data_IF_960887368477
#
_entry.id   IF_960887368477
#
_cell.length_a   1.000
_cell.length_b   1.000
_cell.length_c   1.000
_cell.angle_alpha   90.00
_cell.angle_beta   90.00
_cell.angle_gamma   90.00
#
_symmetry.space_group_name_H-M   'P 1'
#
loop_
_entity.id
_entity.type
_entity.pdbx_description
1 polymer ?
#
# COMPACT_ATOMS: atom_id res chain seq x y z
N UNK A 1 -47.53 -69.20 13.30
CA UNK A 1 -47.47 -67.88 14.09
C UNK A 1 -46.04 -67.44 14.46
N UNK A 2 -45.27 -66.56 13.09
CA UNK A 2 -44.40 -65.88 13.19
C UNK A 2 -44.47 -64.45 13.58
N UNK A 3 -44.03 -63.95 14.53
CA UNK A 3 -44.51 -62.56 14.17
C UNK A 3 -43.09 -61.82 13.77
N UNK A 4 -43.37 -61.23 12.72
CA UNK A 4 -42.20 -60.13 12.29
C UNK A 4 -42.31 -58.89 12.76
N UNK A 5 -40.56 -58.41 13.92
CA UNK A 5 -40.68 -57.55 14.15
C UNK A 5 -39.86 -56.45 13.20
N UNK A 6 -41.07 -55.24 13.11
CA UNK A 6 -40.31 -53.89 11.94
C UNK A 6 -40.14 -53.07 12.79
N UNK A 7 -38.61 -52.71 12.19
CA UNK A 7 -37.68 -51.58 12.73
C UNK A 7 -37.85 -50.33 11.76
N UNK A 8 -38.33 -49.60 12.50
CA UNK A 8 -39.04 -48.25 12.09
C UNK A 8 -37.17 -47.34 12.06
N UNK A 9 -37.11 -47.39 11.02
CA UNK A 9 -35.71 -46.32 10.78
C UNK A 9 -35.94 -44.85 10.31
N UNK A 10 -36.09 -43.60 11.35
CA UNK A 10 -36.50 -42.35 11.31
C UNK A 10 -35.32 -41.83 10.21
N UNK A 11 -35.44 -41.49 9.08
CA UNK A 11 -35.46 -40.84 7.84
C UNK A 11 -35.01 -39.22 8.60
N UNK A 12 -33.88 -38.71 9.05
CA UNK A 12 -33.83 -37.23 9.29
C UNK A 12 -32.80 -37.03 8.01
N UNK A 13 -33.99 -36.26 7.73
CA UNK A 13 -33.33 -35.43 6.22
C UNK A 13 -32.97 -33.66 6.64
N UNK A 14 -31.61 -33.48 6.85
CA UNK A 14 -30.88 -32.47 7.11
C UNK A 14 -30.57 -31.49 5.84
N UNK A 15 -31.90 -30.76 5.49
CA UNK A 15 -31.55 -29.69 4.40
C UNK A 15 -30.22 -28.56 4.62
N UNK A 16 -29.01 -29.66 4.36
CA UNK A 16 -28.15 -28.48 3.58
C UNK A 16 -28.38 -28.15 2.50
N UNK A 17 -28.76 -26.62 2.82
CA UNK A 17 -28.76 -25.31 1.72
C UNK A 17 -27.39 -25.34 1.33
N UNK A 18 -26.64 -26.17 0.32
CA UNK A 18 -25.32 -25.98 -0.48
C UNK A 18 -25.23 -24.07 -0.39
N UNK A 19 -24.76 -23.63 0.07
CA UNK A 19 -23.77 -22.23 -0.19
C UNK A 19 -23.19 -22.45 -1.41
N UNK A 20 -23.50 -22.19 -2.40
CA UNK A 20 -22.48 -22.09 -3.63
C UNK A 20 -21.87 -20.99 -3.64
N UNK A 21 -20.52 -21.05 -3.35
CA UNK A 21 -19.12 -20.29 -3.58
C UNK A 21 -19.95 -19.43 -4.87
N UNK A 22 -20.14 -18.10 -4.31
CA UNK A 22 -20.16 -17.04 -5.52
C UNK A 22 -19.16 -17.35 -6.47
N UNK A 23 -19.12 -17.34 -7.52
CA UNK A 23 -18.54 -17.55 -9.02
C UNK A 23 -17.29 -16.27 -8.31
N UNK A 24 -15.70 -16.68 -8.41
CA UNK A 24 -14.85 -15.50 -8.16
C UNK A 24 -14.84 -14.86 -9.29
N UNK A 25 -15.19 -13.84 -8.88
CA UNK A 25 -14.80 -12.35 -10.39
C UNK A 25 -13.33 -12.58 -10.57
N UNK A 26 -13.09 -12.88 -11.42
CA UNK A 26 -11.44 -12.66 -12.11
C UNK A 26 -11.41 -11.56 -11.94
N UNK A 27 -11.39 -10.74 -11.40
CA UNK A 27 -10.34 -9.37 -11.34
C UNK A 27 -9.53 -9.44 -11.23
N UNK A 28 -8.08 -9.09 -12.08
CA UNK A 28 -6.96 -8.68 -12.36
C UNK A 28 -6.63 -7.54 -11.59
N UNK A 29 -5.79 -7.32 -10.66
CA UNK A 29 -5.83 -6.08 -10.11
C UNK A 29 -3.98 -5.50 -10.05
N UNK A 30 -4.18 -4.27 -9.73
CA UNK A 30 -3.96 -3.20 -10.79
C UNK A 30 -2.54 -1.99 -10.07
N UNK A 31 -1.33 -2.21 -10.35
CA UNK A 31 -0.29 -0.95 -9.74
C UNK A 31 -1.14 0.15 -10.85
N UNK A 32 -0.81 1.32 -10.36
CA UNK A 32 -1.18 2.55 -10.84
C UNK A 32 -0.24 3.10 -11.63
N UNK A 33 -0.66 4.38 -12.31
CA UNK A 33 0.25 4.98 -13.55
C UNK A 33 0.79 5.71 -12.68
N UNK A 34 2.75 6.20 -12.45
CA UNK A 34 3.42 6.61 -12.36
C UNK A 34 3.20 8.23 -12.46
N UNK A 35 2.58 9.34 -11.32
CA UNK A 35 2.63 10.75 -11.24
C UNK A 35 3.64 11.54 -11.39
N UNK A 36 3.72 12.43 -12.14
CA UNK A 36 4.53 13.38 -11.31
C UNK A 36 3.93 14.40 -10.62
N UNK A 37 4.36 14.63 -9.67
CA UNK A 37 4.34 15.62 -8.54
C UNK A 37 5.03 16.98 -8.21
N UNK A 38 4.48 17.98 -8.60
CA UNK A 38 5.13 19.29 -8.73
C UNK A 38 6.84 19.24 -9.45
N UNK A 39 7.21 20.67 -9.98
CA UNK A 39 8.79 20.52 -10.24
C UNK A 39 10.10 21.09 -9.10
N UNK A 40 10.92 21.13 -9.44
CA UNK A 40 12.38 21.98 -8.70
C UNK A 40 13.03 22.38 -9.76
N UNK A 41 14.14 22.83 -9.16
CA UNK A 41 15.47 23.37 -10.01
C UNK A 41 16.66 22.24 -9.50
N UNK A 42 16.96 21.80 -10.73
CA UNK A 42 18.36 20.92 -10.69
C UNK A 42 19.77 21.75 -9.60
N UNK A 43 20.00 21.52 -8.85
CA UNK A 43 21.40 22.23 -8.15
C UNK A 43 22.17 22.17 -8.97
N UNK A 44 22.72 23.31 -8.43
CA UNK A 44 23.84 23.88 -9.54
C UNK A 44 24.03 23.96 -10.85
N UNK A 45 22.43 24.75 -11.43
CA UNK A 45 22.22 24.05 -12.75
C UNK A 45 22.48 25.69 -13.04
N UNK A 46 23.06 26.17 -14.34
CA UNK A 46 23.18 27.59 -14.83
C UNK A 46 22.78 27.44 -16.25
N UNK A 47 21.81 27.91 -17.30
CA UNK A 47 20.64 28.40 -17.05
C UNK A 47 19.70 27.27 -15.75
N UNK A 48 18.82 27.64 -15.01
CA UNK A 48 18.24 26.62 -14.22
C UNK A 48 17.45 25.40 -14.99
N UNK A 49 17.44 24.58 -14.99
CA UNK A 49 17.00 23.04 -15.55
C UNK A 49 15.99 23.06 -14.06
N UNK A 50 14.58 23.01 -15.15
CA UNK A 50 13.65 22.07 -14.42
C UNK A 50 13.58 20.78 -14.25
N UNK A 51 13.04 20.40 -13.22
CA UNK A 51 12.88 18.87 -12.97
C UNK A 51 11.38 18.42 -12.70
N UNK A 52 11.48 16.94 -12.67
CA UNK A 52 10.33 16.56 -11.69
C UNK A 52 10.96 16.39 -10.42
N UNK A 53 9.99 16.80 -9.24
CA UNK A 53 10.34 17.10 -7.67
C UNK A 53 10.45 15.84 -7.42
N UNK A 54 8.39 15.14 -7.32
CA UNK A 54 8.41 13.87 -6.86
C UNK A 54 7.56 12.99 -7.79
N UNK A 55 7.82 12.01 -8.21
CA UNK A 55 7.26 10.57 -8.78
C UNK A 55 6.59 9.36 -8.11
N UNK A 56 5.40 9.40 -8.22
CA UNK A 56 4.91 7.88 -7.19
C UNK A 56 3.78 8.06 -8.06
N UNK A 57 3.74 6.27 -7.79
CA UNK A 57 1.99 5.57 -8.16
C UNK A 57 2.13 4.85 -7.07
N UNK A 58 0.72 3.87 -7.17
CA UNK A 58 -0.56 3.73 -5.94
C UNK A 58 -1.06 2.08 -6.52
N UNK A 59 -0.67 1.61 -5.57
CA UNK A 59 -1.38 0.00 -5.96
C UNK A 59 -1.67 -0.81 -4.57
N UNK A 60 -1.53 -2.06 -4.79
CA UNK A 60 -1.75 -2.85 -3.44
C UNK A 60 -1.30 -4.32 -3.69
N UNK A 61 -1.05 -4.74 -2.68
CA UNK A 61 -0.98 -6.44 -2.41
C UNK A 61 -1.76 -7.07 -1.55
N UNK A 62 -1.81 -8.42 -1.98
CA UNK A 62 -3.00 -9.43 -1.21
C UNK A 62 -1.91 -10.14 -0.79
N UNK A 63 -2.41 -10.92 0.31
CA UNK A 63 -1.62 -12.10 1.06
C UNK A 63 -2.20 -13.22 0.15
N UNK A 64 -1.53 -14.25 -0.47
CA UNK A 64 -1.50 -15.88 -0.89
C UNK A 64 -2.30 -16.20 -0.27
N UNK A 65 -2.95 -17.44 -0.59
CA UNK A 65 -3.57 -17.36 -2.19
C UNK A 65 -4.96 -16.44 -2.34
N UNK A 66 -5.25 -15.38 -1.49
CA UNK A 66 -6.07 -14.39 -2.22
C UNK A 66 -6.08 -13.58 -3.51
N UNK A 67 -7.19 -13.56 -4.26
CA UNK A 67 -6.98 -12.69 -5.89
C UNK A 67 -7.70 -11.27 -5.69
N UNK A 68 -8.81 -11.24 -4.66
CA UNK A 68 -9.67 -10.10 -4.40
C UNK A 68 -9.50 -9.79 -2.88
N UNK A 69 -9.29 -8.96 -2.39
CA UNK A 69 -9.81 -8.34 -0.97
C UNK A 69 -11.17 -9.17 -1.01
N UNK A 70 -11.29 -10.33 -0.20
CA UNK A 70 -12.71 -10.81 0.50
C UNK A 70 -12.83 -9.58 1.79
N UNK A 71 -14.36 -9.85 1.80
CA UNK A 71 -15.29 -9.28 3.07
C UNK A 71 -13.96 -9.36 4.47
N UNK A 72 -14.09 -8.65 5.09
CA UNK A 72 -13.29 -9.34 6.05
C UNK A 72 -11.48 -9.45 6.01
N UNK A 73 -11.28 -9.12 4.87
CA UNK A 73 -9.86 -10.09 4.94
C UNK A 73 -9.17 -9.04 4.93
N UNK A 74 -7.49 -8.95 5.26
CA UNK A 74 -6.47 -7.99 5.32
C UNK A 74 -5.53 -7.76 3.67
N UNK A 75 -5.41 -6.92 3.14
CA UNK A 75 -4.42 -6.33 2.13
C UNK A 75 -3.72 -5.56 2.50
N UNK A 76 -2.44 -4.55 2.13
CA UNK A 76 -1.62 -3.84 1.85
C UNK A 76 -2.16 -2.72 0.64
N UNK A 77 -2.59 -1.63 1.09
CA UNK A 77 -2.39 -0.44 0.42
C UNK A 77 -1.04 -0.43 -0.10
N UNK A 78 -0.74 0.14 -1.56
CA UNK A 78 0.88 0.10 -2.09
C UNK A 78 0.84 1.56 -2.26
N UNK A 79 2.10 2.13 -2.01
CA UNK A 79 2.81 3.40 -2.22
C UNK A 79 3.98 3.60 -2.79
N UNK A 80 4.65 3.77 -3.82
CA UNK A 80 6.07 3.94 -4.45
C UNK A 80 6.48 5.23 -4.55
N UNK A 81 7.17 5.99 -4.05
CA UNK A 81 7.31 7.57 -4.26
C UNK A 81 8.96 7.57 -4.61
N UNK A 82 8.89 8.50 -5.47
CA UNK A 82 10.73 8.79 -5.74
C UNK A 82 10.61 9.79 -5.69
N UNK A 83 11.99 10.42 -5.88
CA UNK A 83 12.39 11.98 -6.04
C UNK A 83 13.56 11.56 -6.91
N UNK A 84 12.95 12.40 -8.62
CA UNK A 84 13.66 11.88 -9.59
C UNK A 84 14.71 13.30 -9.60
N UNK A 85 14.20 14.44 -9.44
CA UNK A 85 15.27 15.89 -9.52
C UNK A 85 16.29 15.75 -8.26
N UNK A 86 17.42 17.05 -8.98
CA UNK A 86 18.22 16.99 -7.54
C UNK A 86 17.54 18.36 -7.09
N UNK A 87 16.90 18.67 -5.59
CA UNK A 87 16.49 19.61 -4.87
C UNK A 87 17.95 20.25 -3.87
N UNK A 88 18.59 21.09 -4.42
CA UNK A 88 19.60 21.98 -3.62
C UNK A 88 19.44 21.98 -2.25
N UNK A 89 18.41 21.35 -1.54
CA UNK A 89 17.81 21.49 -0.04
C UNK A 89 17.52 20.17 0.54
N UNK A 90 17.37 18.96 -0.53
CA UNK A 90 16.78 17.75 -0.10
C UNK A 90 14.68 18.08 -0.65
N UNK A 91 13.85 17.19 0.22
CA UNK A 91 12.50 17.32 -0.06
C UNK A 91 12.07 16.46 0.87
N UNK A 92 11.03 17.60 1.50
CA UNK A 92 10.30 16.14 2.88
C UNK A 92 8.91 16.40 2.25
N UNK A 93 8.11 15.33 2.22
CA UNK A 93 6.90 14.51 2.24
C UNK A 93 6.51 14.18 3.33
N UNK A 94 4.81 15.09 3.06
CA UNK A 94 3.79 14.60 3.91
C UNK A 94 3.20 13.68 3.03
N UNK A 95 2.69 12.78 3.73
CA UNK A 95 1.97 11.55 3.02
C UNK A 95 0.31 10.92 3.87
N UNK A 96 -0.54 11.01 3.05
CA UNK A 96 -1.68 10.66 3.78
C UNK A 96 -2.52 9.58 2.79
N UNK A 97 -3.41 8.47 2.99
CA UNK A 97 -4.54 7.35 2.50
C UNK A 97 -5.50 7.36 3.01
N UNK A 98 -6.24 8.20 1.67
CA UNK A 98 -7.52 8.31 1.54
C UNK A 98 -8.08 7.30 0.68
N UNK A 99 -9.14 6.39 1.86
CA UNK A 99 -9.27 4.79 2.06
C UNK A 99 -11.00 5.48 0.95
N UNK A 100 -11.17 4.16 0.46
CA UNK A 100 -12.54 4.48 0.22
C UNK A 100 -14.12 3.54 1.09
N UNK A 101 -14.73 4.39 0.84
CA UNK A 101 -15.91 3.59 2.11
C UNK A 101 -15.79 2.22 2.19
N UNK A 102 -16.06 1.69 3.04
CA UNK A 102 -15.91 0.54 3.80
C UNK A 102 -14.25 0.09 3.79
N UNK A 103 -13.17 0.50 3.75
CA UNK A 103 -11.96 0.04 3.64
C UNK A 103 -11.68 0.64 4.90
N UNK A 104 -10.59 0.47 5.75
CA UNK A 104 -10.06 0.91 7.30
C UNK A 104 -9.11 0.42 7.87
N UNK A 105 -7.83 0.91 8.03
CA UNK A 105 -6.56 0.65 8.02
C UNK A 105 -6.55 -0.84 9.61
N UNK A 106 -5.74 -1.95 8.95
CA UNK A 106 -5.64 -3.17 9.99
C UNK A 106 -4.48 -3.22 10.21
N UNK A 107 -3.89 -2.16 10.92
CA UNK A 107 -2.61 -2.43 11.62
C UNK A 107 -2.84 -3.42 12.67
N UNK A 108 -1.86 -4.38 13.14
CA UNK A 108 -1.69 -5.42 14.18
C UNK A 108 -0.27 -6.00 14.12
N UNK A 109 0.03 -6.21 15.11
CA UNK A 109 1.54 -7.31 15.16
C UNK A 109 1.40 -7.96 13.97
N UNK A 110 0.18 -8.92 14.01
CA UNK A 110 0.04 -9.81 13.24
C UNK A 110 -0.29 -9.33 11.36
N UNK A 111 -0.55 -7.68 11.42
CA UNK A 111 -0.46 -7.46 9.79
C UNK A 111 0.10 -5.89 10.46
N UNK A 112 1.49 -5.89 10.19
CA UNK A 112 2.72 -4.38 10.37
C UNK A 112 1.99 -4.31 9.39
N UNK A 113 2.79 -2.58 9.49
CA UNK A 113 2.83 -2.01 8.11
C UNK A 113 4.57 -1.80 8.15
N UNK A 114 4.66 -1.47 6.82
CA UNK A 114 6.10 -2.03 6.12
C UNK A 114 6.16 -0.06 5.50
N UNK A 115 7.20 -0.48 5.22
CA UNK A 115 8.38 1.02 4.74
C UNK A 115 9.55 0.64 4.43
N UNK A 116 9.92 0.79 3.11
CA UNK A 116 11.28 0.86 3.01
C UNK A 116 11.81 1.65 2.06
N UNK A 117 13.26 1.83 1.82
CA UNK A 117 13.62 3.10 0.96
C UNK A 117 14.48 2.15 -0.29
N UNK A 118 15.10 2.77 -0.87
CA UNK A 118 16.39 2.71 -1.48
C UNK A 118 16.82 4.11 -1.28
N UNK A 119 18.29 4.26 -1.57
CA UNK A 119 19.25 5.08 -1.80
C UNK A 119 20.14 5.13 -2.41
N UNK A 120 20.62 6.36 -3.51
CA UNK A 120 21.75 5.96 -4.50
C UNK A 120 22.98 5.34 -4.20
N UNK A 121 23.99 4.94 -4.31
CA UNK A 121 24.65 3.80 -3.80
C UNK A 121 24.92 3.71 -2.51
N UNK A 122 23.83 2.89 -2.02
CA UNK A 122 23.26 1.91 -1.08
C UNK A 122 23.33 0.55 -1.45
N UNK A 123 23.24 -0.61 -0.67
CA UNK A 123 22.67 -1.95 -1.14
C UNK A 123 21.13 -1.84 -0.77
N UNK A 124 20.63 -2.72 -1.41
CA UNK A 124 19.14 -3.25 -1.03
C UNK A 124 18.16 -2.83 -0.73
N UNK A 125 17.14 -2.58 -0.51
CA UNK A 125 15.98 -2.47 -0.63
C UNK A 125 16.14 -2.34 1.47
N UNK A 126 16.36 -1.15 2.14
CA UNK A 126 16.38 -0.96 3.85
C UNK A 126 15.00 -0.95 3.97
N UNK A 127 14.81 -1.78 4.98
CA UNK A 127 13.41 -1.67 6.03
C UNK A 127 13.87 -0.63 7.08
N UNK A 128 12.86 0.45 6.74
CA UNK A 128 12.69 1.53 7.51
C UNK A 128 12.00 1.33 8.97
N UNK A 129 11.12 0.21 8.94
CA UNK A 129 10.63 -0.12 10.80
C UNK A 129 11.85 -0.06 11.65
N UNK A 130 13.18 -0.37 11.75
CA UNK A 130 14.09 -0.48 12.80
C UNK A 130 15.06 1.09 12.46
N UNK A 131 14.88 1.45 11.28
CA UNK A 131 15.70 2.84 11.40
C UNK A 131 15.66 3.76 12.37
N UNK A 132 16.72 4.35 12.76
CA UNK A 132 16.79 4.85 14.19
C UNK A 132 16.42 6.78 14.12
N UNK A 133 16.20 7.14 12.48
CA UNK A 133 15.72 8.37 12.37
C UNK A 133 14.05 8.55 11.60
N UNK A 134 13.35 7.34 11.06
CA UNK A 134 12.47 7.36 10.63
C UNK A 134 10.83 6.09 11.39
N UNK A 135 11.73 4.89 11.49
CA UNK A 135 10.78 3.71 11.97
C UNK A 135 9.70 3.78 10.62
N UNK A 136 8.57 2.78 10.85
CA UNK A 136 7.20 2.81 10.26
C UNK A 136 6.21 3.22 10.99
N UNK A 137 5.60 3.34 10.86
CA UNK A 137 4.22 3.68 11.77
C UNK A 137 3.14 2.78 11.58
N UNK A 138 3.22 2.06 12.79
CA UNK A 138 2.20 0.74 13.76
C UNK A 138 0.61 1.26 13.79
N UNK A 139 0.47 2.75 13.73
CA UNK A 139 -0.68 3.28 13.93
C UNK A 139 -1.07 4.52 13.46
N UNK A 140 -2.13 4.49 12.32
CA UNK A 140 -2.20 5.78 11.98
C UNK A 140 -2.75 6.69 12.60
N UNK A 141 -2.58 8.32 12.38
CA UNK A 141 -3.37 9.01 13.05
C UNK A 141 -4.26 10.05 11.74
N UNK A 142 -5.56 10.60 12.63
CA UNK A 142 -5.52 11.57 11.32
C UNK A 142 -5.14 12.42 10.88
N UNK A 143 -4.73 12.61 9.69
CA UNK A 143 -4.34 13.45 8.63
C UNK A 143 -5.58 14.89 8.15
N UNK A 144 -4.81 15.58 7.48
CA UNK A 144 -5.48 16.65 6.85
C UNK A 144 -6.92 16.18 6.55
N UNK A 145 -6.67 15.05 5.57
CA UNK A 145 -8.34 14.45 4.55
C UNK A 145 -8.06 12.72 4.85
N UNK A 146 -6.49 12.38 5.14
CA UNK A 146 -7.10 10.83 5.35
C UNK A 146 -5.83 10.22 6.34
N UNK A 147 -5.88 9.49 6.18
CA UNK A 147 -4.52 8.72 7.85
C UNK A 147 -3.11 8.98 6.94
N UNK A 148 -3.26 9.92 7.86
CA UNK A 148 -1.42 10.47 8.07
C UNK A 148 -0.59 9.30 7.95
N UNK A 149 0.51 9.12 7.22
CA UNK A 149 1.77 8.54 6.90
C UNK A 149 2.62 8.84 7.78
N UNK A 150 3.02 8.84 8.59
CA UNK A 150 3.81 9.70 9.20
C UNK A 150 5.13 8.48 10.05
N UNK A 151 6.38 9.37 9.82
CA UNK A 151 7.74 8.63 9.93
C UNK A 151 7.97 8.53 11.67
N UNK A 152 7.35 7.76 12.96
CA UNK A 152 7.26 8.29 14.09
C UNK A 152 8.65 8.38 14.76
N UNK A 153 9.54 8.29 14.32
CA UNK A 153 10.94 8.74 14.78
C UNK A 153 11.37 10.39 14.33
N UNK A 154 10.71 10.48 12.74
CA UNK A 154 11.59 12.19 12.33
C UNK A 154 10.18 12.94 12.96
N UNK A 155 10.95 13.48 14.76
CA UNK A 155 10.07 14.24 14.97
C UNK A 155 10.08 15.81 14.55
N UNK A 156 11.49 15.79 14.00
CA UNK A 156 11.90 17.21 13.68
C UNK A 156 10.93 17.79 12.63
N UNK A 157 10.63 17.06 11.85
CA UNK A 157 9.85 17.87 10.43
C UNK A 157 8.25 16.94 10.90
N UNK A 158 7.51 16.95 12.10
CA UNK A 158 6.52 16.20 11.96
C UNK A 158 6.20 14.96 11.49
N UNK A 159 7.26 14.31 11.31
CA UNK A 159 6.75 12.58 11.30
C UNK A 159 7.15 12.94 8.92
N UNK A 160 7.45 13.79 9.18
CA UNK A 160 7.77 13.93 7.21
C UNK A 160 8.76 12.42 6.49
N UNK A 161 8.64 12.41 5.47
CA UNK A 161 9.19 11.15 4.75
C UNK A 161 10.92 12.44 3.66
N UNK A 162 11.70 12.55 4.35
CA UNK A 162 13.39 13.30 3.71
C UNK A 162 12.88 12.12 2.20
N UNK A 163 13.11 12.65 1.05
CA UNK A 163 14.11 12.41 -0.14
C UNK A 163 15.18 13.32 -0.29
N UNK A 164 16.17 12.96 -1.15
CA UNK A 164 16.91 12.92 -2.16
C UNK A 164 16.87 12.57 -3.29
N UNK A 165 17.30 13.11 -4.15
CA UNK A 165 17.66 13.02 -5.75
C UNK A 165 17.79 11.16 -5.55
N UNK A 166 17.01 10.49 -6.60
CA UNK A 166 17.38 8.87 -6.66
C UNK A 166 17.14 7.89 -5.47
N UNK A 167 16.44 9.06 -4.30
CA UNK A 167 15.82 7.97 -3.14
C UNK A 167 14.49 7.57 -3.66
N UNK A 168 14.21 6.53 -3.37
CA UNK A 168 12.58 5.88 -3.34
C UNK A 168 12.43 5.17 -2.09
N UNK A 169 10.98 5.49 -1.66
CA UNK A 169 10.60 4.90 -0.45
C UNK A 169 9.42 4.12 -0.73
N UNK A 170 9.20 2.83 -0.28
CA UNK A 170 7.94 2.04 -0.38
C UNK A 170 7.00 1.33 0.12
N UNK A 171 5.77 1.99 0.82
CA UNK A 171 4.90 1.80 1.69
C UNK A 171 4.20 0.41 1.36
N UNK A 172 3.70 -0.06 2.35
CA UNK A 172 2.74 -1.21 2.25
C UNK A 172 1.83 -1.28 3.87
N UNK A 173 1.11 -0.71 4.03
CA UNK A 173 0.11 -0.05 4.89
C UNK A 173 -1.36 -1.47 4.80
N UNK A 174 -1.61 -2.14 5.68
CA UNK A 174 -2.39 -2.75 5.80
C UNK A 174 -3.80 -2.13 6.14
N UNK A 175 -5.14 -2.54 5.36
CA UNK A 175 -6.45 -2.23 5.38
C UNK A 175 -7.01 -3.50 5.08
N UNK A 176 -8.73 -3.46 5.52
CA UNK A 176 -9.31 -4.71 5.84
C UNK A 176 -10.88 -3.62 5.30
N UNK A 177 -11.56 -4.33 4.52
CA UNK A 177 -12.48 -4.13 4.08
C UNK A 177 -14.12 -5.07 4.65
N UNK A 178 -14.88 -3.76 5.00
CA UNK A 178 -16.35 -4.38 5.16
C UNK A 178 -17.31 -4.92 4.48
N UNK A 179 -16.64 -4.88 3.35
CA UNK A 179 -17.95 -4.51 1.81
C UNK A 179 -17.16 -5.32 0.63
N UNK A 180 -17.57 -5.70 -0.33
CA UNK A 180 -16.92 -6.30 -1.71
C UNK A 180 -16.80 -4.45 -2.36
N UNK A 181 -15.59 -4.72 -2.81
CA UNK A 181 -14.80 -3.63 -2.97
C UNK A 181 -15.46 -3.45 -4.85
N UNK A 182 -15.89 -2.63 -5.61
CA UNK A 182 -16.15 -2.64 -6.87
C UNK A 182 -15.37 -1.70 -7.56
N UNK A 183 -13.93 -1.92 -7.76
CA UNK A 183 -13.34 -0.83 -8.31
C UNK A 183 -13.27 0.31 -7.87
N UNK A 184 -13.48 0.71 -6.49
CA UNK A 184 -12.97 1.80 -5.73
C UNK A 184 -11.87 2.04 -5.69
N UNK A 185 -11.82 3.35 -5.62
CA UNK A 185 -10.68 3.93 -6.07
C UNK A 185 -9.86 4.15 -4.75
N UNK A 186 -8.61 3.54 -4.57
CA UNK A 186 -7.80 3.48 -3.23
C UNK A 186 -6.74 5.01 -3.29
N UNK A 187 -6.25 5.57 -2.51
CA UNK A 187 -5.74 7.11 -3.02
C UNK A 187 -4.82 7.12 -2.57
N UNK A 188 -3.80 8.07 -2.62
CA UNK A 188 -3.07 8.61 -1.85
C UNK A 188 -2.56 10.14 -2.11
N UNK A 189 -2.51 10.95 -0.96
CA UNK A 189 -2.02 12.14 -1.47
C UNK A 189 -0.63 12.22 -0.75
N UNK A 190 -0.11 13.17 -1.94
CA UNK A 190 1.53 13.30 -1.27
C UNK A 190 1.65 14.70 -1.20
N UNK A 191 2.08 15.15 -0.41
CA UNK A 191 2.38 16.91 -0.12
C UNK A 191 4.35 16.63 -0.25
N UNK A 192 4.88 17.18 -1.59
CA UNK A 192 6.38 17.42 -1.36
C UNK A 192 6.87 18.50 -0.48
N UNK A 193 5.91 19.54 -0.13
CA UNK A 193 6.32 20.71 0.79
C UNK A 193 5.20 20.67 1.93
N UNK A 194 5.56 20.31 3.18
CA UNK A 194 4.93 19.81 4.62
C UNK A 194 4.43 20.88 5.09
N UNK A 195 5.01 22.18 4.54
CA UNK A 195 4.80 23.60 5.04
C UNK A 195 4.27 24.88 3.78
N UNK A 196 4.24 24.34 2.64
CA UNK A 196 3.27 25.16 1.77
C UNK A 196 1.67 24.60 1.64
N UNK A 197 1.18 25.71 1.99
CA UNK A 197 -0.45 25.70 1.99
C UNK A 197 -0.48 26.47 0.04
N UNK A 198 -1.22 25.61 -0.72
CA UNK A 198 -1.32 25.84 -2.02
C UNK A 198 -0.72 25.17 -3.13
N UNK A 199 0.23 24.14 -2.78
CA UNK A 199 0.41 23.43 -3.86
C UNK A 199 0.01 22.63 -4.23
N UNK A 200 -0.29 22.29 -5.46
CA UNK A 200 -1.08 21.17 -6.60
C UNK A 200 -0.93 19.98 -5.88
N UNK A 201 -1.91 19.27 -4.62
CA UNK A 201 -1.88 18.40 -4.45
C UNK A 201 -2.07 17.08 -5.19
N UNK A 202 -1.11 16.64 -5.44
CA UNK A 202 -1.71 15.48 -6.59
C UNK A 202 -2.07 13.84 -5.98
N UNK A 203 -3.41 14.25 -5.93
CA UNK A 203 -4.02 12.65 -5.76
C UNK A 203 -3.56 11.61 -7.18
N UNK A 204 -2.70 10.37 -5.98
CA UNK A 204 -2.57 8.84 -6.70
C UNK A 204 -4.09 8.18 -6.89
N UNK A 205 -4.05 8.19 -8.34
CA UNK A 205 -5.39 7.58 -8.53
C UNK A 205 -5.14 6.15 -8.70
N UNK A 206 -5.89 5.38 -8.17
CA UNK A 206 -5.95 3.65 -9.05
C UNK A 206 -7.16 3.53 -9.65
N UNK A 207 -6.90 3.41 -11.10
CA UNK A 207 -8.15 3.71 -11.87
C UNK A 207 -7.91 2.43 -13.18
N UNK A 208 -6.97 1.47 -13.55
CA UNK A 208 -7.25 0.91 -14.62
C UNK A 208 -5.97 -0.56 -14.63
N UNK A 209 -6.08 -1.81 -15.79
CA UNK A 209 -5.51 -2.20 -15.72
C UNK A 209 -3.92 -2.94 -15.67
N UNK A 210 -2.91 -3.96 -15.25
CA UNK A 210 -1.98 -4.45 -15.19
C UNK A 210 -1.47 -4.54 -16.05
N UNK A 211 -0.29 -3.96 -16.86
CA UNK A 211 1.03 -4.65 -17.03
C UNK A 211 1.62 -5.28 -15.91
N UNK A 212 1.33 -6.45 -15.59
CA UNK A 212 2.45 -6.97 -14.61
C UNK A 212 4.22 -6.72 -14.96
N UNK A 213 3.96 -5.60 -14.47
CA UNK A 213 6.24 -4.67 -14.72
C UNK A 213 6.02 -4.40 -16.20
N UNK A 214 6.21 -3.13 -15.85
CA UNK A 214 6.71 -2.28 -17.53
C UNK A 214 8.04 -2.92 -17.55
N UNK A 215 8.93 -3.21 -18.98
CA UNK A 215 9.91 -3.61 -19.21
C UNK A 215 11.41 -2.85 -18.40
N UNK A 216 10.68 -2.19 -17.84
CA UNK A 216 11.92 -0.40 -17.56
C UNK A 216 12.14 -0.79 -15.51
N UNK A 217 10.94 -1.88 -15.02
CA UNK A 217 11.47 -2.18 -13.76
C UNK A 217 12.25 -3.44 -13.66
N UNK A 218 13.30 -3.80 -14.51
CA UNK A 218 14.29 -4.80 -14.83
C UNK A 218 15.46 -4.83 -13.95
N UNK A 219 15.13 -4.05 -12.57
CA UNK A 219 16.66 -4.39 -11.82
C UNK A 219 16.08 -4.66 -10.06
N UNK A 220 14.69 -4.19 -9.64
CA UNK A 220 14.15 -4.10 -8.40
C UNK A 220 13.14 -4.82 -7.70
N UNK A 221 13.23 -5.57 -7.01
CA UNK A 221 12.27 -6.19 -5.68
C UNK A 221 11.83 -7.31 -5.71
N UNK A 222 11.89 -8.60 -5.98
CA UNK A 222 10.53 -9.53 -5.64
C UNK A 222 10.11 -9.47 -4.25
N UNK A 223 9.64 -8.61 -3.57
CA UNK A 223 9.10 -8.33 -2.21
C UNK A 223 8.22 -9.65 -2.36
N UNK A 224 8.52 -10.61 -1.86
CA UNK A 224 7.93 -11.73 -1.24
C UNK A 224 7.31 -10.95 -0.18
N UNK A 225 6.40 -10.88 0.05
CA UNK A 225 5.40 -10.31 1.07
C UNK A 225 6.06 -11.17 2.85
N UNK A 226 5.68 -12.97 2.19
CA UNK A 226 6.11 -13.83 3.25
C UNK A 226 7.24 -14.14 3.44
N UNK A 227 8.18 -13.59 3.17
CA UNK A 227 9.70 -13.22 3.21
C UNK A 227 10.12 -12.41 3.82
N UNK A 228 9.08 -11.10 4.17
CA UNK A 228 9.43 -10.26 5.11
C UNK A 228 9.33 -10.29 6.63
N UNK A 229 10.07 -9.91 7.48
CA UNK A 229 10.11 -10.11 9.19
C UNK A 229 9.85 -8.70 10.04
N UNK A 230 8.66 -8.25 10.60
CA UNK A 230 7.48 -9.78 11.47
C UNK A 230 6.78 -10.92 9.60
N UNK A 231 6.86 -11.81 10.02
CA UNK A 231 6.28 -12.41 8.36
C UNK A 231 4.64 -12.21 8.90
N UNK A 232 3.83 -11.31 7.75
CA UNK A 232 2.50 -11.21 7.86
C UNK A 232 1.57 -12.66 7.78
N UNK A 233 0.33 -12.47 8.55
CA UNK A 233 -0.25 -13.87 8.75
C UNK A 233 -0.80 -13.79 7.13
N UNK A 234 -0.86 -15.41 6.92
CA UNK A 234 -1.34 -15.84 6.21
C UNK A 234 -0.12 -16.16 4.84
N UNK A 235 0.85 -16.13 4.95
CA UNK A 235 2.17 -16.52 4.57
C UNK A 235 2.56 -18.11 5.20
N UNK A 236 1.97 -19.07 4.20
CA UNK A 236 2.43 -20.43 4.83
C UNK A 236 4.09 -20.37 3.92
#
# INVERSE_FOLDING_TARGET
MRRLFLSLAILVLTCFAAVRPASALNLRWYEGVAKNIGTNFACLSDPPIFQIRVQAYAGYSLLPPNRTPAVGEVFYAHLVISHPGNPCGGSVMGLELLLPPGVTPAITAENPAFCFAVVPNGPRLINLANDTGYGCPQQLTQGLEGWAIRAPRNTAEGGAWRSAQGVWHEFLIPVVSDRPQNGTSLRFKVNPDIAVSGYPEALLFVNNDVLFRTSDEGNVLSLDICGLTPRPQGCQ
#
